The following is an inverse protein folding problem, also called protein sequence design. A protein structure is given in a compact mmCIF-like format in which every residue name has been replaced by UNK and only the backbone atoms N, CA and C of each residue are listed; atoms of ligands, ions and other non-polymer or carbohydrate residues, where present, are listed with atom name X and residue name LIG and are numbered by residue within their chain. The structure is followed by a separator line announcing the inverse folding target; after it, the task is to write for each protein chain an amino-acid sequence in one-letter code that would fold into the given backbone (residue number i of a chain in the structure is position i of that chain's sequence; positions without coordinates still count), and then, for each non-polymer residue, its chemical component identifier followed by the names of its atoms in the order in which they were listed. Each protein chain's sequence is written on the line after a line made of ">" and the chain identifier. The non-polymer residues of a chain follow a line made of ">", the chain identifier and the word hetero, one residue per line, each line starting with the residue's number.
data_IF_762900806450
#
_entry.id   IF_762900806450
#
_cell.length_a   1.000
_cell.length_b   1.000
_cell.length_c   1.000
_cell.angle_alpha   90.00
_cell.angle_beta   90.00
_cell.angle_gamma   90.00
#
_symmetry.space_group_name_H-M   'P 1'
#
loop_
_entity.id
_entity.type
_entity.pdbx_description
1 polymer ?
#
# COMPACT_ATOMS: atom_id res chain seq x y z
N UNK A 1 -24.31 -6.50 10.25
CA UNK A 1 -23.60 -6.50 11.41
C UNK A 1 -22.59 -5.08 11.50
N UNK A 2 -22.17 -5.38 12.93
CA UNK A 2 -21.85 -3.97 13.21
C UNK A 2 -19.88 -3.98 13.01
N UNK A 3 -19.60 -5.12 13.25
CA UNK A 3 -17.77 -5.44 13.09
C UNK A 3 -17.54 -6.61 11.71
N UNK A 4 -16.64 -6.22 11.42
CA UNK A 4 -15.68 -7.44 10.80
C UNK A 4 -14.39 -7.57 10.85
N UNK A 5 -14.26 -8.64 10.88
CA UNK A 5 -12.05 -8.86 10.86
C UNK A 5 -11.71 -8.64 9.71
N UNK A 6 -10.73 -7.71 9.99
CA UNK A 6 -9.80 -7.46 8.43
C UNK A 6 -9.05 -8.61 8.40
N UNK A 7 -8.40 -9.37 6.99
CA UNK A 7 -7.91 -10.55 6.84
C UNK A 7 -6.57 -10.40 7.36
N UNK A 8 -5.99 -9.58 6.77
CA UNK A 8 -4.83 -8.98 6.82
C UNK A 8 -4.49 -7.61 7.09
N UNK A 9 -4.01 -7.22 8.74
CA UNK A 9 -3.57 -6.63 9.22
C UNK A 9 -1.99 -6.35 9.87
N UNK A 10 -1.13 -4.95 9.88
CA UNK A 10 -0.06 -4.86 10.59
C UNK A 10 0.20 -6.05 11.61
N UNK A 11 -1.43 -6.39 12.43
CA UNK A 11 -0.83 -7.44 13.51
C UNK A 11 -1.17 -8.95 13.23
N UNK A 12 -1.14 -8.66 11.63
CA UNK A 12 -1.50 -10.40 11.56
C UNK A 12 -2.91 -10.61 10.92
N UNK A 13 -2.76 -12.05 10.44
CA UNK A 13 -4.02 -12.74 10.42
C UNK A 13 -4.93 -12.90 11.07
N UNK A 14 -6.06 -12.59 10.51
CA UNK A 14 -7.56 -12.49 11.73
C UNK A 14 -7.22 -11.59 13.05
N UNK A 15 -6.76 -10.86 12.91
CA UNK A 15 -5.49 -10.11 14.42
C UNK A 15 -6.54 -8.53 14.61
N UNK A 16 -7.22 -7.88 13.47
CA UNK A 16 -7.83 -6.25 13.91
C UNK A 16 -9.29 -6.89 13.83
N UNK A 17 -10.04 -6.70 14.61
CA UNK A 17 -11.21 -6.54 14.00
C UNK A 17 -11.62 -5.00 14.26
N UNK A 18 -12.61 -4.36 13.21
CA UNK A 18 -12.79 -2.93 12.68
C UNK A 18 -14.74 -2.58 12.69
N UNK A 19 -15.11 -1.74 13.49
CA UNK A 19 -16.69 -1.73 13.57
C UNK A 19 -17.20 -0.87 12.35
N UNK A 20 -18.69 -0.84 11.64
CA UNK A 20 -18.82 -0.26 10.32
C UNK A 20 -18.89 1.26 10.73
N UNK A 21 -18.12 1.67 11.98
CA UNK A 21 -18.64 2.98 12.33
C UNK A 21 -16.94 3.80 12.12
N UNK A 22 -16.10 2.93 12.14
CA UNK A 22 -14.89 3.58 12.36
C UNK A 22 -14.09 3.29 10.75
N UNK A 23 -15.02 2.52 9.34
CA UNK A 23 -14.95 2.83 8.06
C UNK A 23 -15.43 4.24 7.86
N UNK A 24 -14.45 5.12 7.61
CA UNK A 24 -14.63 6.76 7.41
C UNK A 24 -14.93 6.45 5.84
N UNK A 25 -14.92 5.81 4.87
CA UNK A 25 -15.35 6.54 3.06
C UNK A 25 -14.90 4.83 2.67
N UNK A 26 -15.27 4.42 1.13
CA UNK A 26 -15.57 3.44 0.70
C UNK A 26 -14.03 3.16 0.02
N UNK A 27 -13.35 4.25 -0.10
CA UNK A 27 -11.52 3.63 -0.29
C UNK A 27 -11.13 3.33 1.08
N UNK A 28 -11.36 3.79 1.87
CA UNK A 28 -10.52 3.38 3.35
C UNK A 28 -11.22 1.89 3.13
N UNK A 29 -12.54 1.71 3.37
CA UNK A 29 -13.01 0.18 3.16
C UNK A 29 -12.37 -1.04 2.21
N UNK A 30 -12.03 -0.11 1.14
CA UNK A 30 -11.16 -0.80 -0.05
C UNK A 30 -9.93 -1.13 0.55
N UNK A 31 -9.19 -0.56 1.22
CA UNK A 31 -7.92 0.00 2.02
C UNK A 31 -7.82 -1.18 2.74
N UNK A 32 -9.03 -1.47 3.81
CA UNK A 32 -9.03 -2.51 4.52
C UNK A 32 -9.34 -3.82 4.16
N UNK A 33 -10.14 -4.44 2.99
CA UNK A 33 -10.34 -5.66 2.22
C UNK A 33 -9.23 -6.29 2.12
N UNK A 34 -9.27 -7.40 2.17
CA UNK A 34 -10.44 -8.64 2.36
C UNK A 34 -10.77 -8.34 3.95
N UNK A 35 -12.09 -8.29 4.09
CA UNK A 35 -12.93 -8.55 5.26
C UNK A 35 -13.52 -9.72 5.53
N UNK A 36 -13.62 -10.03 6.73
CA UNK A 36 -15.17 -11.43 7.14
C UNK A 36 -15.96 -11.19 8.20
N UNK A 37 -16.65 -11.97 8.50
CA UNK A 37 -17.46 -11.99 9.47
C UNK A 37 -16.73 -12.23 10.60
N UNK A 38 -17.06 -11.92 12.00
CA UNK A 38 -16.56 -12.49 13.64
C UNK A 38 -16.83 -13.64 13.67
N UNK A 39 -17.66 -14.35 13.10
CA UNK A 39 -18.00 -15.45 13.18
C UNK A 39 -17.06 -17.01 13.08
N UNK A 40 -16.89 -18.12 13.84
CA UNK A 40 -15.88 -18.63 13.23
C UNK A 40 -16.01 -19.37 11.62
N UNK A 41 -17.32 -19.29 11.08
CA UNK A 41 -17.41 -19.58 9.93
C UNK A 41 -16.84 -18.39 8.40
N UNK A 42 -16.12 -17.37 9.14
CA UNK A 42 -15.59 -15.77 8.79
C UNK A 42 -15.90 -16.15 7.13
N UNK A 43 -17.10 -15.50 6.82
CA UNK A 43 -17.52 -15.50 5.60
C UNK A 43 -17.34 -14.26 5.17
N UNK A 44 -17.07 -14.09 3.76
CA UNK A 44 -16.82 -12.74 3.34
C UNK A 44 -17.64 -11.11 3.38
N UNK A 45 -17.42 -10.39 3.59
CA UNK A 45 -18.32 -9.17 3.73
C UNK A 45 -17.96 -7.60 3.49
N UNK A 46 -18.87 -7.25 3.05
CA UNK A 46 -18.36 -6.11 2.17
C UNK A 46 -18.81 -4.75 3.43
N UNK A 47 -17.94 -3.46 3.46
CA UNK A 47 -18.84 -2.45 4.34
C UNK A 47 -20.42 -1.48 2.93
N UNK A 48 -20.83 -1.23 4.08
CA UNK A 48 -22.09 -0.52 3.03
C UNK A 48 -22.00 0.74 3.84
N UNK A 49 -22.33 1.53 3.22
CA UNK A 49 -22.24 3.23 3.14
C UNK A 49 -23.63 3.55 4.24
N UNK A 50 -23.50 4.58 5.41
CA UNK A 50 -24.46 5.39 6.01
C UNK A 50 -25.09 5.80 4.49
N UNK A 51 -26.50 5.91 4.69
CA UNK A 51 -27.64 6.99 3.98
C UNK A 51 -28.45 7.93 5.06
N UNK A 52 -28.34 8.74 4.03
CA UNK A 52 -29.32 9.94 4.15
C UNK A 52 -30.36 10.42 3.43
N UNK A 53 -31.42 11.27 4.09
CA UNK A 53 -32.97 11.19 3.93
C UNK A 53 -33.10 12.82 4.27
N UNK A 54 -33.01 13.55 3.13
CA UNK A 54 -33.18 15.17 3.84
C UNK A 54 -32.17 15.55 5.18
N UNK A 55 -31.14 15.05 5.34
CA UNK A 55 -30.18 15.48 6.23
C UNK A 55 -30.21 14.39 7.55
N UNK A 56 -31.37 13.56 7.35
CA UNK A 56 -31.44 12.73 8.15
C UNK A 56 -30.69 11.65 8.24
N UNK A 57 -30.00 10.46 9.02
CA UNK A 57 -29.53 9.16 8.68
C UNK A 57 -31.21 7.91 8.45
N UNK A 58 -31.06 8.03 7.58
CA UNK A 58 -31.79 6.35 6.98
C UNK A 58 -31.60 4.93 7.27
N UNK A 59 -30.16 4.95 7.28
CA UNK A 59 -29.41 3.80 7.29
C UNK A 59 -27.73 4.09 8.07
N UNK A 60 -27.32 3.42 9.21
CA UNK A 60 -26.52 3.54 9.33
C UNK A 60 -25.29 2.44 8.87
N UNK A 61 -24.24 2.63 8.88
CA UNK A 61 -23.51 1.70 8.47
C UNK A 61 -23.29 0.45 8.79
N UNK A 62 -22.97 -0.71 8.01
CA UNK A 62 -22.84 -2.09 8.29
C UNK A 62 -22.04 -2.77 7.45
N UNK A 63 -21.55 -4.24 8.26
CA UNK A 63 -21.45 -5.18 7.16
C UNK A 63 -22.15 -5.96 6.83
N UNK A 64 -22.13 -6.11 5.30
CA UNK A 64 -23.29 -6.86 4.96
C UNK A 64 -22.29 -8.34 3.84
N UNK A 65 -22.56 -9.53 4.26
CA UNK A 65 -22.01 -10.97 3.90
C UNK A 65 -22.14 -10.99 2.43
N UNK A 66 -20.92 -11.00 1.59
CA UNK A 66 -21.26 -11.25 -0.16
C UNK A 66 -22.35 -12.18 -0.45
N UNK A 67 -22.63 -12.06 -1.58
CA UNK A 67 -22.79 -13.19 -1.90
C UNK A 67 -22.60 -15.16 -1.78
N UNK A 68 -23.59 -15.86 -1.26
CA UNK A 68 -22.37 -17.53 -0.63
C UNK A 68 -22.18 -17.64 -2.46
N UNK A 69 -20.72 -17.87 -2.57
CA UNK A 69 -19.81 -18.70 -3.08
C UNK A 69 -19.31 -19.79 -2.02
N UNK A 70 -19.59 -20.89 -2.81
CA UNK A 70 -18.96 -22.05 -1.66
C UNK A 70 -17.49 -21.72 -0.98
N UNK A 71 -16.82 -20.95 -2.31
CA UNK A 71 -15.34 -20.20 -1.82
C UNK A 71 -15.06 -19.31 -3.43
N UNK A 72 -15.00 -18.16 -2.31
CA UNK A 72 -14.65 -16.98 -3.00
C UNK A 72 -12.99 -16.96 -3.34
N UNK A 73 -13.33 -16.76 -4.51
CA UNK A 73 -11.54 -16.69 -4.81
C UNK A 73 -10.66 -15.29 -5.73
N UNK A 74 -10.71 -14.61 -4.59
CA UNK A 74 -9.65 -13.42 -5.34
C UNK A 74 -9.29 -12.84 -6.68
N UNK A 75 -8.47 -13.87 -7.41
CA UNK A 75 -7.85 -13.75 -7.98
C UNK A 75 -8.78 -14.17 -9.22
N UNK A 76 -10.24 -14.78 -9.29
CA UNK A 76 -11.11 -15.60 -10.26
C UNK A 76 -12.17 -14.11 -10.66
N UNK A 77 -12.34 -12.91 -9.07
CA UNK A 77 -13.09 -12.48 -9.42
C UNK A 77 -12.32 -10.69 -9.56
N UNK A 78 -11.20 -10.62 -9.77
CA UNK A 78 -10.07 -10.00 -10.48
C UNK A 78 -10.60 -10.06 -12.15
N UNK A 79 -10.15 -11.10 -12.32
CA UNK A 79 -10.37 -11.05 -13.66
C UNK A 79 -11.31 -10.98 -14.38
N UNK A 80 -12.35 -11.29 -13.52
CA UNK A 80 -13.83 -11.28 -14.35
C UNK A 80 -14.68 -9.52 -14.28
N UNK A 81 -13.83 -8.67 -13.34
CA UNK A 81 -13.68 -7.47 -13.21
C UNK A 81 -13.37 -6.65 -14.26
N UNK A 82 -11.93 -6.95 -14.29
CA UNK A 82 -10.91 -6.72 -15.72
C UNK A 82 -11.81 -6.71 -16.61
N UNK A 83 -12.04 -8.39 -16.87
CA UNK A 83 -12.48 -8.64 -18.74
C UNK A 83 -13.59 -7.80 -18.56
N UNK A 84 -15.06 -7.24 -17.62
CA UNK A 84 -15.96 -6.70 -17.89
C UNK A 84 -15.70 -5.16 -18.36
N UNK A 85 -14.25 -4.68 -18.25
CA UNK A 85 -14.18 -3.52 -17.97
C UNK A 85 -13.32 -3.56 -19.46
N UNK A 86 -12.79 -4.19 -19.86
CA UNK A 86 -12.33 -4.75 -20.87
C UNK A 86 -13.70 -4.65 -22.60
N UNK A 87 -14.25 -5.38 -22.12
CA UNK A 87 -15.68 -6.14 -23.05
C UNK A 87 -16.74 -4.70 -22.69
N UNK A 88 -16.56 -4.42 -21.94
CA UNK A 88 -17.61 -2.51 -21.77
C UNK A 88 -17.96 -1.89 -23.09
N UNK A 89 -18.58 -2.16 -23.85
CA UNK A 89 -18.64 -1.82 -25.14
C UNK A 89 -18.51 -0.18 -25.57
N UNK A 90 -18.55 0.46 -24.97
CA UNK A 90 -18.70 2.04 -24.27
C UNK A 90 -18.42 2.21 -23.10
N UNK A 91 -16.84 2.37 -22.86
CA UNK A 91 -16.42 3.62 -21.73
C UNK A 91 -17.11 4.68 -21.96
N UNK A 92 -17.65 5.49 -20.89
CA UNK A 92 -18.75 6.74 -20.62
C UNK A 92 -18.17 7.63 -21.27
N UNK A 93 -18.43 8.70 -22.23
CA UNK A 93 -18.25 9.51 -22.43
C UNK A 93 -17.49 10.80 -21.56
N UNK A 94 -18.18 10.35 -20.31
CA UNK A 94 -17.53 11.12 -18.92
C UNK A 94 -16.20 10.72 -18.68
N UNK A 95 -16.02 9.04 -18.17
CA UNK A 95 -14.63 8.59 -18.15
C UNK A 95 -13.52 8.88 -19.23
N UNK A 96 -14.00 8.68 -20.48
CA UNK A 96 -13.01 9.22 -21.87
C UNK A 96 -12.41 10.29 -21.44
N UNK A 97 -13.75 11.31 -21.22
CA UNK A 97 -12.70 12.94 -21.39
C UNK A 97 -12.08 13.22 -20.22
N UNK A 98 -12.30 12.59 -18.74
CA UNK A 98 -11.79 13.12 -17.89
C UNK A 98 -10.59 12.28 -17.72
N UNK A 99 -10.33 11.09 -18.23
CA UNK A 99 -9.01 10.46 -18.22
C UNK A 99 -8.44 11.12 -19.42
N UNK A 100 -8.81 11.66 -20.79
CA UNK A 100 -7.76 12.57 -21.72
C UNK A 100 -7.10 13.65 -20.58
N UNK A 101 -7.95 14.27 -20.47
CA UNK A 101 -7.97 15.90 -19.80
C UNK A 101 -6.59 15.66 -18.81
N UNK A 102 -6.70 14.56 -17.90
CA UNK A 102 -5.74 14.24 -16.71
C UNK A 102 -4.43 14.33 -17.61
N UNK A 103 -4.70 12.82 -18.39
CA UNK A 103 -3.20 13.07 -19.58
C UNK A 103 -2.51 13.82 -19.53
N UNK A 104 -3.43 14.95 -20.70
CA UNK A 104 -3.47 16.34 -20.88
C UNK A 104 -2.74 16.79 -19.76
N UNK A 105 -3.20 17.32 -18.87
CA UNK A 105 -2.54 18.14 -17.97
C UNK A 105 -1.19 17.31 -17.55
N UNK A 106 -1.21 16.18 -17.09
CA UNK A 106 -0.02 15.77 -16.56
C UNK A 106 1.34 15.90 -17.56
N UNK A 107 1.10 15.33 -18.65
CA UNK A 107 1.92 15.52 -19.85
C UNK A 107 2.68 17.27 -20.07
N UNK A 108 1.59 18.31 -20.07
CA UNK A 108 1.74 19.22 -20.05
C UNK A 108 2.40 19.89 -18.77
N UNK A 109 2.08 19.40 -17.78
CA UNK A 109 3.42 19.58 -15.89
C UNK A 109 4.65 18.73 -16.68
N UNK A 110 4.78 17.36 -17.28
CA UNK A 110 6.12 16.82 -17.44
C UNK A 110 6.90 17.76 -18.64
N UNK A 111 5.89 18.52 -19.51
CA UNK A 111 6.71 19.11 -20.71
C UNK A 111 7.43 20.45 -19.69
N UNK A 112 6.70 20.71 -18.89
CA UNK A 112 6.89 22.47 -18.89
C UNK A 112 7.70 22.53 -17.24
N UNK A 113 8.33 20.91 -16.98
CA UNK A 113 9.27 20.74 -15.83
C UNK A 113 8.33 21.24 -14.41
N UNK A 114 7.12 20.94 -14.68
CA UNK A 114 6.27 21.30 -13.35
C UNK A 114 5.90 20.14 -12.59
N UNK A 115 6.12 19.94 -11.35
CA UNK A 115 5.91 19.19 -10.32
C UNK A 115 4.37 18.91 -10.15
N UNK A 116 3.93 17.79 -9.78
CA UNK A 116 2.86 17.14 -9.14
C UNK A 116 2.79 16.95 -7.83
N UNK A 117 3.10 17.64 -6.75
CA UNK A 117 2.81 17.33 -5.19
C UNK A 117 1.63 16.08 -5.24
N UNK A 118 1.37 15.78 -4.05
CA UNK A 118 0.72 15.39 -3.34
C UNK A 118 0.92 14.66 -2.05
N UNK A 119 -0.33 14.75 -1.07
CA UNK A 119 0.23 14.50 0.13
C UNK A 119 -1.38 14.12 0.84
N UNK A 120 -1.15 13.15 1.78
CA UNK A 120 -2.05 12.87 2.60
C UNK A 120 -1.68 12.35 4.36
N UNK A 121 -1.91 12.27 5.20
CA UNK A 121 -1.81 11.58 6.24
C UNK A 121 -2.88 10.41 6.87
N UNK A 122 -1.96 9.12 7.22
CA UNK A 122 -2.58 8.05 7.21
C UNK A 122 -3.02 8.04 9.15
N UNK A 123 -3.82 8.56 9.55
CA UNK A 123 -4.01 8.79 10.86
C UNK A 123 -3.62 7.36 11.58
N UNK A 124 -4.04 5.91 10.99
CA UNK A 124 -3.42 4.82 11.48
C UNK A 124 -2.67 4.19 11.67
N UNK A 125 -1.25 4.78 10.92
CA UNK A 125 0.09 4.35 11.18
C UNK A 125 1.09 5.50 10.88
N UNK A 126 1.08 6.36 11.21
CA UNK A 126 1.74 7.87 11.37
C UNK A 126 1.35 9.11 12.24
N UNK A 127 1.89 9.60 12.96
CA UNK A 127 1.06 11.45 13.16
C UNK A 127 1.80 12.43 12.35
N UNK A 128 2.61 11.76 10.82
CA UNK A 128 3.20 12.61 10.25
C UNK A 128 2.51 12.05 8.78
N UNK A 129 2.43 13.34 7.88
CA UNK A 129 2.07 13.57 6.77
C UNK A 129 2.98 12.77 5.67
N UNK A 130 2.24 12.14 4.38
CA UNK A 130 3.33 11.31 3.33
C UNK A 130 2.98 12.56 2.36
N UNK A 131 3.94 12.51 1.90
CA UNK A 131 4.00 13.68 0.70
C UNK A 131 5.07 12.98 -0.35
N UNK A 132 5.03 13.68 -1.98
CA UNK A 132 5.65 13.32 -2.63
C UNK A 132 5.02 14.04 -3.80
N UNK A 133 5.87 13.57 -4.84
CA UNK A 133 5.58 13.95 -6.53
C UNK A 133 5.58 12.98 -7.26
N UNK A 134 4.28 13.27 -7.98
CA UNK A 134 3.68 12.34 -8.90
C UNK A 134 4.86 11.87 -10.08
N UNK A 135 5.12 13.07 -10.47
CA UNK A 135 5.99 13.39 -11.75
C UNK A 135 7.90 13.81 -11.65
N UNK A 136 8.30 13.25 -10.39
CA UNK A 136 9.64 12.40 -9.96
C UNK A 136 10.61 11.96 -10.81
N UNK A 137 11.42 12.51 -11.55
CA UNK A 137 11.85 11.54 -12.32
C UNK A 137 10.97 11.17 -13.73
N UNK A 138 10.23 11.36 -13.73
CA UNK A 138 9.34 11.14 -15.12
C UNK A 138 9.79 11.56 -16.42
N UNK A 139 9.56 10.39 -17.64
CA UNK A 139 10.21 11.10 -18.82
C UNK A 139 8.59 10.70 -19.63
N UNK A 140 7.48 9.95 -19.31
CA UNK A 140 6.46 9.98 -19.81
C UNK A 140 5.04 9.51 -19.30
N UNK A 141 4.11 9.91 -19.67
CA UNK A 141 2.75 9.67 -19.49
C UNK A 141 1.92 9.16 -20.57
N UNK A 142 1.08 7.86 -19.94
CA UNK A 142 0.42 6.97 -21.62
C UNK A 142 -0.57 7.22 -20.97
N UNK A 143 -1.92 6.88 -21.46
CA UNK A 143 -2.97 5.96 -21.17
C UNK A 143 -3.22 4.55 -21.05
N UNK A 144 -3.92 4.07 -20.26
CA UNK A 144 -4.49 2.43 -20.70
C UNK A 144 -3.11 1.52 -20.47
N UNK A 145 -2.48 1.87 -19.89
CA UNK A 145 -0.94 1.36 -19.57
C UNK A 145 -1.25 -0.46 -19.01
N UNK A 146 -0.57 -1.22 -19.50
CA UNK A 146 -0.92 -2.48 -19.12
C UNK A 146 -0.27 -2.95 -18.18
N UNK A 147 -0.21 -3.57 -16.60
CA UNK A 147 0.64 -3.80 -16.17
C UNK A 147 0.48 -5.56 -15.84
N UNK A 148 1.56 -6.20 -15.49
CA UNK A 148 1.49 -7.74 -14.80
C UNK A 148 1.37 -7.54 -13.43
N UNK A 149 0.57 -7.93 -12.69
CA UNK A 149 0.16 -7.97 -11.19
C UNK A 149 0.51 -9.30 -10.63
N UNK A 150 1.13 -9.11 -9.19
CA UNK A 150 1.95 -10.43 -8.69
C UNK A 150 1.38 -11.59 -8.53
N UNK A 151 0.00 -11.83 -8.82
CA UNK A 151 -1.04 -13.07 -8.66
C UNK A 151 -1.10 -13.61 -9.86
N UNK A 152 -0.35 -12.44 -11.64
CA UNK A 152 -0.61 -13.66 -12.71
C UNK A 152 -1.49 -12.50 -13.47
N UNK A 153 -2.34 -11.80 -13.18
CA UNK A 153 -3.51 -11.08 -14.04
C UNK A 153 -2.69 -9.65 -14.62
N UNK A 154 -3.92 -9.41 -15.32
CA UNK A 154 -3.54 -7.55 -16.33
C UNK A 154 -4.39 -7.10 -15.58
N UNK A 155 -3.45 -5.73 -15.45
CA UNK A 155 -4.08 -4.85 -14.65
C UNK A 155 -4.25 -3.64 -16.03
N UNK A 156 -5.22 -2.85 -16.01
CA UNK A 156 -4.86 -1.66 -17.19
C UNK A 156 -5.17 -0.28 -16.05
N UNK A 157 -3.80 0.24 -16.00
CA UNK A 157 -4.00 1.87 -15.67
C UNK A 157 -4.42 2.93 -16.64
N UNK A 158 -5.55 3.57 -16.10
CA UNK A 158 -6.12 4.60 -16.99
C UNK A 158 -5.46 5.44 -17.56
N UNK A 159 -4.27 6.37 -16.48
CA UNK A 159 -3.09 7.04 -16.93
C UNK A 159 -2.15 6.29 -16.23
N UNK A 160 -1.00 6.14 -16.75
CA UNK A 160 0.55 5.74 -15.96
C UNK A 160 1.36 7.19 -16.02
N UNK A 161 2.17 7.44 -15.36
CA UNK A 161 3.56 8.24 -14.98
C UNK A 161 4.37 7.10 -14.68
N UNK A 162 5.50 7.06 -16.12
CA UNK A 162 6.48 6.33 -16.62
C UNK A 162 7.57 7.37 -16.25
N UNK A 163 8.74 6.30 -15.77
CA UNK A 163 9.97 7.01 -16.18
C UNK A 163 10.97 6.05 -16.68
N UNK A 164 12.58 6.48 -16.39
CA UNK A 164 13.93 5.64 -16.99
C UNK A 164 13.97 4.72 -16.91
N UNK A 165 13.81 3.67 -17.23
CA UNK A 165 14.19 1.96 -16.67
C UNK A 165 15.49 2.00 -15.76
N UNK A 166 15.49 1.53 -14.96
CA UNK A 166 16.79 0.79 -13.85
C UNK A 166 17.87 -0.56 -14.98
N UNK A 167 16.99 -1.13 -15.25
CA UNK A 167 17.78 -2.06 -16.27
C UNK A 167 17.39 -2.19 -17.74
N UNK A 168 15.57 -2.81 -18.06
CA UNK A 168 15.20 -2.87 -19.17
C UNK A 168 13.67 -2.51 -19.22
N UNK A 169 12.97 -2.45 -18.03
CA UNK A 169 11.09 -1.94 -18.58
C UNK A 169 11.36 -1.01 -17.54
N UNK A 170 10.48 0.07 -18.48
CA UNK A 170 10.00 1.41 -18.03
C UNK A 170 9.47 0.87 -16.37
N UNK A 171 10.04 2.12 -15.69
CA UNK A 171 9.19 2.08 -14.57
C UNK A 171 7.93 2.93 -14.22
N UNK A 172 7.17 2.35 -13.26
CA UNK A 172 6.23 2.99 -12.99
C UNK A 172 5.95 3.66 -12.25
N UNK A 173 5.82 5.30 -12.24
CA UNK A 173 6.44 5.57 -10.92
C UNK A 173 5.15 6.37 -10.40
N UNK A 174 3.97 6.17 -10.81
CA UNK A 174 2.74 6.09 -10.31
C UNK A 174 1.52 6.38 -11.08
N UNK A 175 0.00 6.23 -11.04
CA UNK A 175 -1.30 5.92 -11.50
C UNK A 175 -2.27 6.68 -11.32
N UNK A 176 -2.97 7.05 -12.37
CA UNK A 176 -4.32 7.60 -12.17
C UNK A 176 -5.60 7.14 -12.61
N UNK A 177 -6.50 7.07 -11.82
CA UNK A 177 -7.47 5.84 -12.00
C UNK A 177 -9.05 7.05 -11.92
N UNK A 178 -9.80 6.74 -12.92
CA UNK A 178 -10.94 7.49 -12.96
C UNK A 178 -11.87 6.33 -12.71
N UNK A 179 -12.96 7.06 -11.76
CA UNK A 179 -13.94 6.57 -10.87
C UNK A 179 -15.17 6.50 -11.27
N UNK A 180 -16.45 5.59 -11.97
CA UNK A 180 -17.25 6.07 -12.90
C UNK A 180 -18.73 5.37 -11.76
N UNK A 181 -19.33 5.31 -11.06
CA UNK A 181 -20.44 4.46 -10.33
C UNK A 181 -20.06 3.76 -9.38
N UNK A 182 -20.17 3.24 -8.34
CA UNK A 182 -19.42 2.00 -7.28
C UNK A 182 -20.67 1.34 -6.68
N UNK A 183 -20.76 0.03 -6.90
CA UNK A 183 -20.65 -1.19 -5.99
C UNK A 183 -19.05 -1.36 -5.39
N UNK A 184 -18.88 -2.15 -4.44
CA UNK A 184 -17.38 -2.56 -3.95
C UNK A 184 -16.37 -2.91 -5.27
N UNK A 185 -15.52 -2.60 -5.31
CA UNK A 185 -14.19 -3.02 -6.75
C UNK A 185 -13.31 -3.38 -6.17
N UNK A 186 -13.39 -4.77 -5.86
CA UNK A 186 -12.05 -5.64 -5.63
C UNK A 186 -10.73 -5.89 -6.23
N UNK A 187 -10.84 -5.45 -7.30
CA UNK A 187 -9.78 -5.30 -8.04
C UNK A 187 -8.91 -4.10 -7.50
N UNK A 188 -9.29 -3.21 -7.06
CA UNK A 188 -8.64 -2.19 -6.64
C UNK A 188 -8.30 -2.26 -5.15
N UNK A 189 -8.61 -3.16 -4.37
CA UNK A 189 -8.17 -3.17 -3.40
C UNK A 189 -7.48 -4.21 -3.67
N UNK A 190 -7.41 -5.29 -4.01
CA UNK A 190 -6.30 -5.97 -4.44
C UNK A 190 -4.82 -5.26 -5.13
N UNK A 191 -4.88 -4.26 -5.69
CA UNK A 191 -3.72 -3.51 -6.74
C UNK A 191 -3.04 -2.51 -5.56
N UNK A 192 -4.30 -1.68 -4.67
CA UNK A 192 -4.02 -0.99 -3.72
C UNK A 192 -2.53 -1.92 -2.36
N UNK A 193 -2.97 -3.15 -2.54
CA UNK A 193 -2.03 -4.19 -2.04
C UNK A 193 -0.76 -4.86 -2.89
N UNK A 194 -0.54 -4.82 -3.80
CA UNK A 194 -0.03 -5.08 -4.99
C UNK A 194 1.13 -4.97 -5.21
N UNK A 195 0.65 -3.21 -5.74
CA UNK A 195 1.73 -2.28 -6.44
C UNK A 195 2.43 -1.62 -5.89
N UNK A 196 3.47 -1.43 -5.69
CA UNK A 196 5.02 -0.50 -5.24
C UNK A 196 4.84 0.66 -5.88
N UNK A 197 3.94 1.71 -6.47
CA UNK A 197 3.97 3.32 -6.97
C UNK A 197 2.27 3.79 -5.87
N UNK A 198 2.65 4.96 -5.76
CA UNK A 198 1.12 5.84 -5.83
C UNK A 198 0.28 5.98 -6.34
N UNK A 199 -0.78 5.41 -6.56
CA UNK A 199 -2.29 5.24 -7.21
C UNK A 199 -3.28 6.13 -6.79
N UNK A 200 -3.52 7.16 -7.47
CA UNK A 200 -4.61 7.99 -7.12
C UNK A 200 -5.71 8.07 -8.12
N UNK A 201 -6.84 7.63 -7.23
CA UNK A 201 -8.14 7.36 -7.51
C UNK A 201 -9.50 8.87 -7.73
N UNK A 202 -9.32 9.13 -9.03
CA UNK A 202 -10.62 10.43 -9.01
C UNK A 202 -11.70 10.08 -8.97
N UNK A 203 -12.68 10.24 -8.68
CA UNK A 203 -13.95 9.86 -8.52
C UNK A 203 -14.99 10.97 -9.61
N UNK A 204 -15.63 10.70 -10.51
CA UNK A 204 -16.30 11.25 -11.21
C UNK A 204 -17.59 11.31 -11.59
N UNK A 205 -18.75 9.91 -10.48
CA UNK A 205 -19.54 9.43 -11.06
C UNK A 205 -20.57 10.60 -10.67
N UNK A 206 -20.67 11.51 -10.11
CA UNK A 206 -21.82 12.70 -10.22
C UNK A 206 -21.54 13.82 -10.72
N UNK A 207 -20.53 13.81 -12.12
CA UNK A 207 -20.12 14.94 -12.80
C UNK A 207 -20.60 14.31 -14.20
N UNK A 208 -20.92 15.78 -14.88
CA UNK A 208 -21.58 15.87 -16.06
C UNK A 208 -20.66 16.48 -17.08
N UNK A 209 -20.62 15.93 -18.08
CA UNK A 209 -19.58 16.01 -19.61
C UNK A 209 -19.31 17.53 -19.34
N UNK A 210 -19.82 18.51 -19.01
CA UNK A 210 -19.32 20.30 -19.53
C UNK A 210 -18.90 20.39 -18.20
N UNK A 211 -18.86 19.64 -17.48
CA UNK A 211 -18.20 19.96 -16.04
C UNK A 211 -16.44 19.39 -16.27
N UNK A 212 -15.80 18.47 -16.92
CA UNK A 212 -15.25 18.14 -17.61
C UNK A 212 -13.94 19.01 -18.08
N UNK A 213 -13.10 19.92 -17.96
CA UNK A 213 -12.81 20.88 -18.62
C UNK A 213 -11.07 20.56 -18.23
N UNK A 214 -10.46 21.51 -18.69
CA UNK A 214 -8.44 21.76 -18.68
C UNK A 214 -8.83 21.78 -17.19
N UNK A 215 -9.70 22.73 -16.68
CA UNK A 215 -9.10 23.62 -15.91
C UNK A 215 -9.76 22.96 -14.32
N UNK A 216 -10.56 21.67 -14.95
CA UNK A 216 -10.64 21.10 -13.61
C UNK A 216 -9.37 19.64 -13.64
N UNK A 217 -9.07 19.20 -14.96
CA UNK A 217 -8.30 18.52 -14.57
C UNK A 217 -6.80 19.13 -13.71
N UNK A 218 -6.87 20.24 -13.86
CA UNK A 218 -5.54 21.05 -13.40
C UNK A 218 -5.34 21.06 -11.89
N UNK A 219 -7.10 21.60 -11.52
CA UNK A 219 -7.79 21.40 -10.05
C UNK A 219 -7.96 20.06 -9.26
N UNK A 220 -7.98 18.90 -10.27
CA UNK A 220 -8.25 17.89 -9.47
C UNK A 220 -6.86 17.04 -9.06
N UNK A 221 -5.93 17.44 -10.00
CA UNK A 221 -4.65 16.65 -9.70
C UNK A 221 -3.91 17.65 -8.46
N UNK A 222 -4.09 19.27 -8.27
CA UNK A 222 -3.99 20.26 -7.23
C UNK A 222 -4.64 19.75 -6.27
N UNK A 223 -5.77 19.15 -5.94
CA UNK A 223 -6.49 19.50 -4.44
C UNK A 223 -6.09 17.99 -4.06
N UNK A 224 -5.22 16.87 -4.61
CA UNK A 224 -4.42 15.85 -3.71
C UNK A 224 -3.63 16.70 -2.40
N UNK A 225 -3.10 17.83 -2.12
CA UNK A 225 -2.55 18.71 -1.28
C UNK A 225 -3.62 18.84 -0.50
N UNK A 226 -4.02 18.92 0.01
CA UNK A 226 -5.23 19.51 0.49
C UNK A 226 -6.43 18.88 0.98
N UNK A 227 -6.88 18.84 1.97
CA UNK A 227 -8.39 18.04 2.43
C UNK A 227 -9.42 19.40 2.04
N UNK A 228 -10.23 18.89 1.60
CA UNK A 228 -11.74 19.62 1.72
C UNK A 228 -12.02 20.23 3.33
N UNK A 229 -12.72 21.38 3.45
CA UNK A 229 -12.91 21.72 4.72
C UNK A 229 -14.27 20.44 5.59
N UNK A 230 -15.02 19.48 4.84
CA UNK A 230 -15.64 18.82 5.43
C UNK A 230 -14.99 17.53 5.30
N UNK A 231 -13.78 17.48 4.89
CA UNK A 231 -13.28 16.31 5.17
C UNK A 231 -13.23 15.30 3.90
N UNK A 232 -14.31 15.81 2.62
CA UNK A 232 -14.21 14.37 1.96
C UNK A 232 -13.33 15.19 1.28
N UNK A 233 -12.93 14.17 0.47
CA UNK A 233 -12.07 14.23 -1.30
C UNK A 233 -12.76 13.57 -2.65
N UNK A 234 -12.76 14.55 -3.11
CA UNK A 234 -12.93 13.72 -4.66
C UNK A 234 -11.69 12.55 -5.23
N UNK A 235 -10.03 13.19 -4.57
CA UNK A 235 -9.36 12.53 -4.83
C UNK A 235 -8.69 11.57 -3.59
N UNK A 236 -8.92 10.05 -3.77
CA UNK A 236 -7.99 9.51 -2.97
C UNK A 236 -6.59 8.82 -3.62
N UNK A 237 -5.56 8.72 -2.12
CA UNK A 237 -4.45 8.44 -3.19
C UNK A 237 -4.16 6.91 -1.95
N UNK A 238 -4.38 5.83 -2.81
CA UNK A 238 -3.67 4.88 -2.66
C UNK A 238 -1.90 4.57 -2.17
N UNK A 239 -1.59 4.12 -1.25
CA UNK A 239 0.02 3.67 -1.52
C UNK A 239 0.15 2.64 -0.37
N UNK A 240 1.12 1.94 -1.28
CA UNK A 240 1.73 0.90 0.19
C UNK A 240 2.70 0.88 1.34
N UNK A 241 2.09 0.46 2.08
CA UNK A 241 2.74 0.72 3.25
C UNK A 241 4.25 0.68 3.27
N UNK A 242 4.73 -0.30 2.44
CA UNK A 242 6.40 -0.37 1.73
C UNK A 242 6.77 0.89 1.38
N UNK A 243 6.25 1.78 1.24
CA UNK A 243 6.73 3.27 0.37
C UNK A 243 6.53 4.35 1.23
N UNK A 244 6.21 3.97 2.63
CA UNK A 244 6.14 4.61 3.50
C UNK A 244 7.20 5.23 4.12
N UNK A 245 8.37 4.79 4.36
CA UNK A 245 9.47 5.55 4.70
C UNK A 245 10.54 6.27 3.41
N UNK A 246 9.98 6.44 2.54
CA UNK A 246 10.26 7.30 1.24
C UNK A 246 9.49 8.30 1.09
N UNK A 247 8.22 8.33 2.00
CA UNK A 247 7.43 9.75 1.64
C UNK A 247 7.22 10.46 2.99
N UNK A 248 7.26 9.59 3.99
CA UNK A 248 7.09 10.25 5.24
C UNK A 248 7.85 11.69 6.33
N UNK A 249 7.16 12.41 5.79
CA UNK A 249 7.64 13.83 6.61
C UNK A 249 8.18 13.89 8.27
N UNK A 250 9.52 13.46 8.39
CA UNK A 250 9.39 13.38 9.64
C UNK A 250 10.48 14.32 10.26
N UNK A 251 10.27 14.91 11.45
CA UNK A 251 10.95 16.57 11.84
C UNK A 251 12.03 15.81 12.49
N UNK A 252 12.91 16.54 12.33
CA UNK A 252 14.77 16.34 12.21
C UNK A 252 14.84 15.63 13.83
N UNK A 253 14.20 15.75 14.94
CA UNK A 253 14.67 15.64 16.01
C UNK A 253 14.12 13.82 15.72
N UNK A 254 13.03 13.39 15.32
CA UNK A 254 13.00 11.77 14.64
C UNK A 254 13.73 11.24 13.87
N UNK A 255 14.43 11.82 12.99
CA UNK A 255 15.33 11.64 11.72
C UNK A 255 16.76 11.97 12.02
N UNK A 256 17.46 11.75 13.50
CA UNK A 256 18.44 11.89 13.94
C UNK A 256 19.66 11.02 13.04
N UNK A 257 19.09 9.44 12.86
CA UNK A 257 19.55 8.98 12.21
C UNK A 257 19.59 8.80 10.40
N UNK A 258 20.87 8.77 10.36
CA UNK A 258 20.70 9.12 8.46
C UNK A 258 20.60 7.83 8.01
N UNK A 259 19.97 6.79 8.53
CA UNK A 259 19.73 5.17 7.85
C UNK A 259 18.86 4.70 8.52
N UNK A 260 18.08 3.89 7.70
CA UNK A 260 17.03 3.10 8.56
C UNK A 260 17.18 1.60 8.01
N UNK A 261 16.24 0.37 7.86
CA UNK A 261 16.71 -0.92 8.11
C UNK A 261 15.16 -1.57 7.61
N UNK A 262 15.15 -2.25 6.49
CA UNK A 262 14.39 -3.11 6.08
C UNK A 262 14.51 -4.69 6.40
N UNK A 263 13.17 -5.30 7.16
CA UNK A 263 13.49 -6.77 7.28
C UNK A 263 12.92 -7.31 6.73
N UNK A 264 13.31 -8.51 6.20
CA UNK A 264 13.05 -9.36 4.88
C UNK A 264 13.09 -10.71 5.23
N UNK A 265 11.82 -11.40 5.11
CA UNK A 265 11.60 -13.04 5.34
C UNK A 265 11.25 -13.44 4.32
N UNK A 266 11.66 -14.58 4.10
CA UNK A 266 11.71 -15.44 2.56
C UNK A 266 11.86 -16.80 2.74
N UNK A 267 11.78 -17.51 1.99
CA UNK A 267 12.44 -18.83 1.98
C UNK A 267 13.82 -18.46 0.89
N UNK A 268 14.86 -19.58 1.37
CA UNK A 268 15.87 -19.52 1.36
C UNK A 268 16.39 -19.10 -0.22
N UNK A 269 16.04 -19.84 -0.99
CA UNK A 269 16.31 -19.34 -2.82
C UNK A 269 15.98 -17.64 -2.95
N UNK A 270 14.69 -17.51 -2.49
CA UNK A 270 14.27 -16.05 -2.54
C UNK A 270 15.20 -14.99 -1.96
N UNK A 271 15.89 -15.36 -0.52
CA UNK A 271 16.75 -14.64 0.02
C UNK A 271 18.53 -14.53 -0.65
N UNK A 272 17.97 -15.12 -1.04
CA UNK A 272 19.59 -15.57 -2.58
C UNK A 272 19.63 -14.82 -3.13
N UNK A 273 18.29 -14.59 -4.25
CA UNK A 273 18.00 -13.95 -4.86
C UNK A 273 17.69 -12.01 -5.15
N UNK A 274 17.11 -11.77 -3.43
CA UNK A 274 17.21 -10.71 -3.20
C UNK A 274 18.44 -10.03 -2.92
N UNK A 275 19.43 -11.16 -2.38
CA UNK A 275 20.84 -10.12 -2.22
C UNK A 275 21.60 -9.65 -3.19
N UNK A 276 21.37 -10.66 -4.06
CA UNK A 276 21.97 -10.19 -5.56
C UNK A 276 21.38 -9.26 -6.31
N UNK A 277 20.13 -9.00 -6.16
CA UNK A 277 19.64 -8.08 -7.04
C UNK A 277 19.23 -7.07 -6.67
N UNK A 278 19.35 -6.26 -4.96
CA UNK A 278 19.50 -5.43 -3.78
C UNK A 278 20.86 -4.65 -4.20
N UNK A 279 21.97 -5.82 -4.41
CA UNK A 279 23.45 -5.11 -4.84
C UNK A 279 22.82 -4.71 -6.36
N UNK A 280 22.90 -5.46 -6.98
CA UNK A 280 22.28 -4.87 -8.77
C UNK A 280 21.74 -3.72 -8.62
N UNK A 281 21.11 -3.28 -7.65
CA UNK A 281 20.06 -1.99 -8.05
C UNK A 281 20.83 -1.19 -7.47
N UNK A 282 21.51 -1.67 -6.18
CA UNK A 282 22.47 -0.02 -6.07
C UNK A 282 23.36 -0.10 -6.67
N UNK A 283 24.15 -0.83 -7.43
CA UNK A 283 25.09 -0.15 -8.22
C UNK A 283 24.49 -0.04 -9.96
N UNK A 284 23.69 -0.18 -10.07
CA UNK A 284 22.77 0.24 -11.27
C UNK A 284 22.22 1.81 -10.94
N UNK A 285 22.32 2.62 -9.24
CA UNK A 285 21.60 3.26 -8.97
C UNK A 285 23.01 4.25 -8.84
N UNK A 286 24.25 4.14 -8.71
CA UNK A 286 25.30 4.57 -8.78
C UNK A 286 25.64 5.27 -7.38
N UNK A 287 25.14 3.81 -5.97
CA UNK A 287 25.42 4.08 -4.71
C UNK A 287 26.79 3.77 -4.42
N UNK A 288 27.57 4.58 -3.87
CA UNK A 288 28.86 4.31 -3.43
C UNK A 288 28.97 2.86 -2.37
N UNK A 289 30.43 2.35 -2.11
CA UNK A 289 30.04 1.22 -1.96
C UNK A 289 29.87 1.06 -0.50
N UNK A 290 29.35 0.22 0.39
CA UNK A 290 28.87 0.45 1.50
C UNK A 290 27.96 1.52 2.43
N UNK A 291 27.38 2.18 1.13
CA UNK A 291 26.38 2.90 1.36
C UNK A 291 24.70 2.21 1.92
N UNK A 292 24.67 1.35 0.32
CA UNK A 292 23.69 0.39 0.97
C UNK A 292 24.09 -1.12 1.39
N UNK A 293 23.57 -1.43 2.38
CA UNK A 293 24.43 -2.60 3.30
C UNK A 293 23.27 -3.65 3.13
N UNK A 294 23.27 -4.79 2.07
CA UNK A 294 22.67 -6.09 2.17
C UNK A 294 23.62 -6.82 2.47
N UNK A 295 23.04 -7.55 4.06
CA UNK A 295 23.16 -8.52 4.71
C UNK A 295 22.39 -9.73 5.29
N UNK A 296 22.45 -11.05 4.88
CA UNK A 296 22.04 -12.40 5.69
C UNK A 296 21.83 -12.10 6.86
N UNK A 297 21.19 -12.09 7.79
CA UNK A 297 20.98 -12.44 9.80
C UNK A 297 20.47 -13.86 9.79
N UNK A 298 21.74 -14.80 9.93
CA UNK A 298 21.53 -16.55 9.99
C UNK A 298 21.50 -16.89 11.60
N UNK A 299 20.59 -17.36 12.37
CA UNK A 299 20.50 -17.69 13.33
C UNK A 299 21.33 -18.83 14.00
N UNK A 300 22.43 -19.11 13.74
CA UNK A 300 23.58 -20.12 13.66
C UNK A 300 24.36 -20.17 15.25
N UNK A 301 24.05 -19.24 15.62
CA UNK A 301 25.01 -18.45 16.96
C UNK A 301 23.28 -18.30 18.18
N UNK A 302 23.70 -17.98 19.22
CA UNK A 302 22.94 -17.67 20.80
C UNK A 302 22.53 -16.18 20.22
N UNK A 303 23.40 -15.55 19.99
CA UNK A 303 23.59 -13.90 19.66
C UNK A 303 22.38 -13.82 18.19
N UNK A 304 23.08 -14.25 17.16
CA UNK A 304 22.23 -14.23 15.81
C UNK A 304 21.25 -14.65 16.28
N UNK A 305 20.52 -15.77 16.63
CA UNK A 305 19.24 -16.08 17.04
C UNK A 305 18.54 -15.38 17.57
N UNK A 306 18.85 -14.51 18.47
CA UNK A 306 18.42 -13.17 19.51
C UNK A 306 17.58 -12.25 18.53
N UNK A 307 18.89 -12.01 17.91
CA UNK A 307 19.17 -10.96 16.82
C UNK A 307 17.20 -11.34 15.46
N UNK A 308 17.72 -12.35 15.06
CA UNK A 308 16.75 -13.26 14.16
C UNK A 308 15.23 -12.65 15.01
N UNK A 309 15.11 -13.49 15.98
CA UNK A 309 13.71 -13.42 16.74
C UNK A 309 13.32 -12.14 16.87
N UNK A 310 14.21 -10.92 17.45
CA UNK A 310 13.80 -9.43 17.15
C UNK A 310 13.42 -8.68 15.96
N UNK A 311 13.99 -9.08 14.77
CA UNK A 311 13.50 -8.87 13.53
C UNK A 311 12.38 -9.57 13.03
N UNK A 312 12.14 -10.95 13.40
CA UNK A 312 10.94 -11.64 13.38
C UNK A 312 9.84 -10.85 14.39
N UNK A 313 10.24 -10.43 15.48
CA UNK A 313 9.08 -9.13 16.83
C UNK A 313 8.74 -8.30 15.32
N UNK A 314 9.49 -7.60 14.66
CA UNK A 314 9.32 -6.48 14.05
C UNK A 314 8.23 -6.54 13.06
N UNK A 315 8.33 -7.79 12.16
CA UNK A 315 7.61 -8.24 11.01
C UNK A 315 6.03 -8.42 11.40
N UNK A 316 6.10 -9.15 12.56
CA UNK A 316 4.83 -9.83 13.29
C UNK A 316 4.77 -11.47 13.56
N UNK A 317 4.35 -11.90 14.12
CA UNK A 317 4.15 -13.20 14.62
C UNK A 317 4.55 -14.90 14.06
N UNK A 318 3.75 -14.24 12.83
CA UNK A 318 3.97 -15.20 11.63
C UNK A 318 5.62 -15.37 10.85
N UNK A 319 5.88 -14.93 11.09
CA UNK A 319 7.62 -14.57 10.79
C UNK A 319 8.46 -16.46 10.71
N UNK A 320 8.09 -17.19 11.03
CA UNK A 320 8.66 -17.98 11.61
C UNK A 320 8.20 -18.98 10.56
N UNK A 321 7.31 -18.71 9.79
CA UNK A 321 6.13 -19.22 8.79
C UNK A 321 7.29 -19.17 7.24
N UNK A 322 8.18 -18.36 7.55
CA UNK A 322 8.37 -17.74 6.34
C UNK A 322 9.78 -18.42 6.29
N UNK A 323 10.54 -18.14 7.53
CA UNK A 323 12.01 -18.25 7.44
C UNK A 323 12.43 -18.38 8.99
N UNK A 324 12.59 -19.60 9.90
CA UNK A 324 12.67 -19.53 11.43
C UNK A 324 14.31 -19.40 11.30
N UNK A 325 15.58 -19.97 10.00
CA UNK A 325 16.79 -19.52 10.29
C UNK A 325 17.37 -18.47 10.22
N UNK A 326 16.51 -17.65 9.04
CA UNK A 326 17.44 -16.22 8.33
C UNK A 326 16.57 -15.50 7.82
N UNK A 327 16.99 -14.37 7.75
CA UNK A 327 16.08 -13.17 6.94
C UNK A 327 17.51 -12.21 6.69
N UNK A 328 17.33 -11.20 5.57
CA UNK A 328 17.41 -10.01 4.85
C UNK A 328 17.45 -8.92 5.27
N UNK A 329 18.46 -8.45 5.90
CA UNK A 329 18.74 -7.21 6.40
C UNK A 329 18.88 -6.06 5.50
N UNK A 330 18.30 -5.19 4.78
CA UNK A 330 18.66 -4.19 3.91
C UNK A 330 18.66 -2.70 5.05
N UNK A 331 19.73 -1.96 4.70
CA UNK A 331 20.41 -0.96 5.56
C UNK A 331 20.88 -0.26 4.68
N UNK A 332 19.94 1.10 4.23
CA UNK A 332 19.93 2.43 3.25
C UNK A 332 19.77 3.76 4.23
N UNK A 333 20.62 4.69 3.03
CA UNK A 333 20.10 6.15 3.75
C UNK A 333 19.06 6.40 3.88
N UNK A 334 18.35 7.06 4.48
CA UNK A 334 17.17 7.73 4.53
C UNK A 334 16.99 8.79 2.99
N UNK A 335 16.03 8.91 2.65
CA UNK A 335 15.69 10.27 1.61
C UNK A 335 16.05 11.54 2.00
N UNK A 336 16.57 12.19 1.13
CA UNK A 336 17.34 13.59 1.84
C UNK A 336 15.94 14.33 2.13
N UNK A 337 14.85 14.27 1.60
CA UNK A 337 13.40 14.87 1.37
C UNK A 337 12.87 14.42 -0.21
N UNK A 338 11.72 15.08 -0.57
CA UNK A 338 10.70 14.81 -1.39
C UNK A 338 11.08 14.87 -2.88
N UNK A 339 12.67 15.27 -3.13
CA UNK A 339 13.28 15.59 -4.60
C UNK A 339 14.49 14.51 -4.95
N UNK A 340 14.43 13.55 -3.71
CA UNK A 340 15.47 12.83 -3.90
C UNK A 340 15.49 11.34 -4.89
N UNK A 341 15.80 11.94 -5.93
CA UNK A 341 15.05 11.25 -6.92
C UNK A 341 16.25 9.81 -7.12
N UNK A 342 17.43 9.85 -6.76
CA UNK A 342 18.20 8.66 -6.06
C UNK A 342 17.33 7.59 -5.45
N UNK A 343 17.16 7.87 -4.12
CA UNK A 343 16.32 7.60 -2.77
C UNK A 343 15.11 6.80 -3.73
N UNK A 344 14.27 7.70 -4.76
CA UNK A 344 12.73 7.63 -4.96
C UNK A 344 13.18 6.10 -6.05
N UNK A 345 13.92 5.93 -6.94
CA UNK A 345 14.06 5.24 -8.09
C UNK A 345 14.35 3.80 -6.67
N UNK A 346 15.12 3.86 -5.97
CA UNK A 346 16.02 2.88 -5.24
C UNK A 346 14.72 2.37 -4.51
N UNK A 347 13.89 3.10 -3.75
CA UNK A 347 12.93 2.35 -3.03
C UNK A 347 11.61 1.60 -4.25
N UNK A 348 11.13 2.24 -4.61
CA UNK A 348 10.68 2.56 -5.70
C UNK A 348 10.50 1.26 -6.69
N UNK A 349 11.58 0.39 -7.02
CA UNK A 349 12.60 -0.68 -7.34
C UNK A 349 12.19 -1.65 -6.53
N UNK A 350 13.00 -1.49 -5.69
CA UNK A 350 13.02 -2.31 -3.95
C UNK A 350 11.51 -2.91 -3.70
N UNK A 351 10.41 -2.23 -3.65
CA UNK A 351 9.05 -2.12 -3.41
C UNK A 351 8.58 -2.85 -4.57
N UNK A 352 8.80 -2.77 -6.08
CA UNK A 352 7.77 -3.39 -6.87
C UNK A 352 9.07 -5.25 -7.02
N UNK A 353 10.18 -4.84 -6.51
CA UNK A 353 10.77 -6.28 -6.65
C UNK A 353 10.14 -7.39 -5.33
N UNK A 354 10.02 -6.73 -4.07
CA UNK A 354 9.20 -7.21 -3.02
C UNK A 354 8.37 -7.69 -2.89
N UNK A 355 7.13 -7.00 -3.89
CA UNK A 355 5.64 -6.71 -3.76
C UNK A 355 5.83 -7.43 -4.70
N UNK A 356 6.06 -7.87 -6.17
CA UNK A 356 5.56 -8.77 -7.40
C UNK A 356 6.55 -9.72 -7.74
N UNK A 357 7.78 -9.71 -7.37
CA UNK A 357 8.74 -11.22 -8.00
C UNK A 357 8.98 -11.89 -6.56
N UNK A 358 8.44 -11.93 -5.43
CA UNK A 358 8.70 -12.50 -4.05
C UNK A 358 7.64 -12.68 -3.25
N UNK A 359 7.50 -13.82 -2.37
CA UNK A 359 6.60 -14.11 -1.36
C UNK A 359 7.48 -13.46 -0.08
N UNK A 360 7.83 -12.18 -0.26
CA UNK A 360 8.47 -11.47 1.17
C UNK A 360 7.63 -11.39 1.89
N UNK A 361 7.62 -11.00 3.78
CA UNK A 361 7.26 -10.92 4.63
C UNK A 361 7.87 -9.75 4.57
N UNK A 362 7.50 -8.31 4.75
CA UNK A 362 8.70 -7.35 5.11
C UNK A 362 8.32 -6.59 6.55
N UNK A 363 9.53 -5.91 7.25
CA UNK A 363 9.14 -4.83 8.22
C UNK A 363 9.96 -3.90 7.96
N UNK A 364 9.93 -2.90 8.64
CA UNK A 364 11.20 -1.97 8.91
C UNK A 364 11.50 -1.68 10.62
N UNK A 365 12.62 -0.85 10.26
CA UNK A 365 13.20 -0.51 11.41
C UNK A 365 13.38 0.98 11.28
N UNK A 366 12.89 1.85 12.06
CA UNK A 366 13.32 2.51 11.99
C UNK A 366 14.64 3.90 12.36
N UNK A 367 15.19 3.44 13.18
CA UNK A 367 15.70 4.01 14.15
C UNK A 367 16.83 2.27 14.35
N UNK A 368 18.20 2.63 13.88
CA UNK A 368 19.30 1.53 14.67
C UNK A 368 19.15 1.91 16.44
N UNK A 369 19.73 0.81 17.06
CA UNK A 369 19.88 0.53 17.92
C UNK A 369 18.68 0.61 18.92
N UNK A 370 17.45 1.03 18.11
CA UNK A 370 16.32 1.25 18.90
C UNK A 370 15.23 0.01 19.07
N UNK A 371 15.47 -0.90 20.45
CA UNK A 371 14.61 -2.35 20.11
C UNK A 371 13.33 -1.78 20.10
N UNK A 372 12.12 -3.28 20.30
CA UNK A 372 11.05 -3.40 19.53
C UNK A 372 10.62 -3.34 21.42
N UNK A 373 10.45 -2.88 22.08
CA UNK A 373 10.44 -2.95 23.18
C UNK A 373 8.49 -3.19 23.53
N UNK A 374 7.79 -2.50 22.60
CA UNK A 374 6.45 -2.82 22.58
C UNK A 374 6.00 -3.86 21.16
N UNK A 375 6.30 -5.64 21.03
CA UNK A 375 6.15 -6.25 19.73
C UNK A 375 4.60 -6.36 19.56
N UNK A 376 3.96 -6.14 20.56
CA UNK A 376 2.33 -6.04 20.29
C UNK A 376 1.59 -4.99 19.18
N UNK A 377 2.54 -3.82 19.29
CA UNK A 377 2.48 -2.76 18.85
C UNK A 377 2.57 -3.08 17.59
N UNK A 378 1.40 -1.87 16.46
CA UNK A 378 1.97 -1.87 14.81
C UNK A 378 2.70 -0.74 14.38
N UNK A 379 2.63 0.06 14.91
CA UNK A 379 3.75 1.28 14.80
C UNK A 379 5.07 1.33 15.99
N UNK A 380 6.22 2.20 15.22
CA UNK A 380 7.36 2.23 15.68
C UNK A 380 6.74 3.85 16.93
N UNK A 381 6.35 3.93 18.10
CA UNK A 381 6.68 4.91 19.29
C UNK A 381 8.08 5.27 19.69
N UNK A 382 8.22 7.08 19.22
CA UNK A 382 9.04 7.55 19.49
C UNK A 382 8.43 8.83 20.93
N UNK A 383 9.86 8.68 21.69
CA UNK A 383 9.30 9.46 22.76
C UNK A 383 10.75 10.65 22.97
N UNK A 384 9.81 11.95 22.84
CA UNK A 384 10.97 13.08 23.64
C UNK A 384 10.48 13.42 24.39
N UNK A 385 11.53 13.65 25.49
CA UNK A 385 11.27 14.82 26.39
C UNK A 385 10.93 16.57 25.90
N UNK A 386 9.90 16.68 26.66
CA UNK A 386 9.80 18.42 26.54
C UNK A 386 10.16 18.96 27.93
N UNK A 387 11.32 19.10 27.91
CA UNK A 387 11.75 20.35 29.38
C UNK A 387 10.95 21.10 29.80
N UNK A 388 10.18 22.33 29.12
CA UNK A 388 9.36 23.16 29.26
C UNK A 388 7.58 22.45 30.28
N UNK A 389 7.11 21.38 29.99
CA UNK A 389 6.30 21.00 30.33
C UNK A 389 6.50 19.33 31.77
N UNK A 390 8.14 18.93 31.48
CA UNK A 390 8.65 17.95 32.48
C UNK A 390 7.70 17.08 31.92
N UNK A 391 7.70 16.70 30.99
CA UNK A 391 6.99 15.73 30.38
C UNK A 391 7.13 14.55 28.42
N UNK A 392 6.95 13.48 29.09
CA UNK A 392 7.55 12.59 27.38
C UNK A 392 6.28 13.11 26.52
N UNK A 393 6.51 13.50 25.38
CA UNK A 393 5.42 13.18 23.90
C UNK A 393 5.70 12.25 23.29
N UNK A 394 4.68 11.72 23.24
CA UNK A 394 4.53 10.39 22.22
C UNK A 394 4.48 10.55 20.76
N UNK A 395 5.12 9.92 19.94
CA UNK A 395 5.02 10.01 18.38
C UNK A 395 5.03 9.16 17.70
N UNK A 396 4.00 8.55 16.83
CA UNK A 396 3.99 7.38 16.57
C UNK A 396 4.46 7.90 14.43
N UNK A 397 5.70 7.15 14.58
CA UNK A 397 6.65 7.35 13.45
C UNK A 397 6.35 6.63 12.35
N UNK A 398 6.25 5.29 11.89
CA UNK A 398 5.70 4.38 10.64
C UNK A 398 5.67 3.09 11.33
N UNK A 399 4.92 1.98 10.29
CA UNK A 399 4.34 1.06 10.78
C UNK A 399 5.67 0.24 10.49
N UNK A 400 5.89 -1.24 11.70
CA UNK A 400 6.69 -1.98 11.98
C UNK A 400 6.60 -2.94 10.55
N UNK A 401 5.42 -3.50 10.74
CA UNK A 401 5.29 -4.38 9.37
C UNK A 401 4.42 -3.49 7.94
N UNK A 402 5.47 -3.63 6.66
CA UNK A 402 5.16 -3.27 5.83
C UNK A 402 4.67 -3.38 4.65
N UNK A 403 4.93 -5.03 4.67
CA UNK A 403 4.28 -5.49 3.60
C UNK A 403 4.17 -7.29 3.78
N UNK A 404 3.06 -7.78 3.25
CA UNK A 404 2.60 -9.36 3.33
C UNK A 404 2.45 -9.81 2.09
N UNK A 405 2.55 -10.96 1.62
CA UNK A 405 2.38 -11.63 0.13
C UNK A 405 1.21 -11.33 -0.30
N UNK A 406 0.69 -11.01 -1.66
CA UNK A 406 -0.23 -10.81 -1.79
C UNK A 406 -0.95 -12.29 -2.56
N UNK A 407 0.17 -13.26 -2.56
CA UNK A 407 -0.03 -14.82 -3.08
C UNK A 407 -0.92 -15.44 -1.55
N UNK A 408 -0.51 -15.16 -0.41
CA UNK A 408 -0.71 -15.29 0.62
C UNK A 408 -2.24 -14.86 0.92
N UNK A 409 -2.32 -14.21 0.85
CA UNK A 409 -3.48 -13.48 0.73
C UNK A 409 -4.71 -13.99 0.21
N UNK A 410 -4.57 -14.25 -1.08
CA UNK A 410 -5.45 -14.55 -2.02
C UNK A 410 -5.31 -16.56 -1.71
N UNK A 411 -4.68 -16.62 -1.28
CA UNK A 411 -4.63 -18.36 -0.55
C UNK A 411 -5.42 -18.03 0.46
N UNK A 412 -5.18 -17.67 2.05
CA UNK A 412 -5.86 -17.51 3.28
C UNK A 412 -7.58 -17.25 2.62
N UNK A 413 -7.82 -16.12 1.64
CA UNK A 413 -9.72 -16.06 0.93
C UNK A 413 -9.84 -17.18 0.42
N UNK A 414 -9.11 -17.79 0.00
CA UNK A 414 -9.26 -18.90 -1.24
C UNK A 414 -10.12 -20.01 -0.34
N UNK A 415 -9.29 -20.13 0.88
CA UNK A 415 -9.28 -21.65 1.66
C UNK A 415 -10.23 -21.51 3.16
N UNK A 416 -10.85 -20.08 3.03
CA UNK A 416 -11.59 -19.53 3.89
C UNK A 416 -13.14 -20.63 4.60
N UNK A 417 -13.62 -21.51 3.28
CA UNK A 417 -14.44 -22.56 3.89
C UNK A 417 -13.93 -23.63 3.57
N UNK A 418 -12.66 -24.38 2.86
CA UNK A 418 -12.38 -25.74 3.05
C UNK A 418 -11.72 -26.39 4.44
N UNK A 419 -11.55 -25.53 5.23
CA UNK A 419 -11.04 -25.85 6.76
C UNK A 419 -12.51 -26.70 7.52
N UNK A 420 -12.90 -26.34 7.44
CA UNK A 420 -14.65 -26.35 8.11
C UNK A 420 -15.18 -27.87 7.32
N UNK A 421 -14.95 -28.19 6.20
CA UNK A 421 -15.60 -29.69 6.05
C UNK A 421 -14.71 -30.52 6.08
N UNK A 422 -13.31 -30.92 6.25
CA UNK A 422 -12.86 -31.39 7.42
C UNK A 422 -13.03 -31.77 8.69
N UNK A 423 -13.52 -30.83 9.33
CA UNK A 423 -13.87 -31.22 10.74
C UNK A 423 -15.51 -31.76 10.80
N UNK A 424 -16.35 -31.90 9.66
CA UNK A 424 -17.39 -32.42 9.82
C UNK A 424 -17.69 -34.30 9.49
N UNK A 425 -16.28 -34.51 9.02
CA UNK A 425 -16.41 -36.04 8.29
C UNK A 425 -16.06 -37.03 9.12
N UNK A 426 -15.28 -36.61 10.74
CA UNK A 426 -14.46 -37.24 11.86
C UNK A 426 -15.77 -36.81 13.05
N UNK A 427 -16.97 -37.33 13.07
CA UNK A 427 -17.97 -37.46 13.71
C UNK A 427 -18.64 -38.56 13.87
#
# INVERSE_FOLDING_TARGET
>A
MDEAIVVFSRKGIFKTTITARDVRSREHARKLWPLVSPDESRRMVTWVSPSFDNGKLRRRSHFRVLPDQLTFKPKEHFDDEEAIRWHSVQESPEHRRAKELVAEELSRRLNAGLAMPWTFKDEDASDYPLEGNLLLGADQVATEHSLKTPFGSKFRLDVAVLGPPVQAEPMVLGGVEIELGHAFDGRKALIGKSLGFPLISIDITEMKLTELTPEWAQRVLTTTTRSHEQGRRQTYIYLHDLLYPLYAQLPTFLDDEQRHQFLVFADDQTLEKLVQWMKLLADKLEYPKGVVAVALVNGKSDQARKMLERAGQVVGPDWQDFNDQKCLRLTLPRPKGPGDLQAHRFHMTMARILLSHTNALVGYKYCNGVDNNHPEDDVWVAKRWIVDKKTFSEHRVLPKRLAEPVNRLIAVVSDLRRNHSTDRLDV
#
